data_IF_797272270448
#
_entry.id   IF_797272270448
#
_cell.length_a   1.000
_cell.length_b   1.000
_cell.length_c   1.000
_cell.angle_alpha   90.00
_cell.angle_beta   90.00
_cell.angle_gamma   90.00
#
_symmetry.space_group_name_H-M   'P 1'
#
loop_
_entity.id
_entity.type
_entity.pdbx_description
1 polymer ?
#
# COMPACT_ATOMS: atom_id res chain seq x y z
N UNK A 1 18.10 30.37 14.24
CA UNK A 1 18.01 29.27 13.34
C UNK A 1 17.87 27.71 13.89
N UNK A 2 17.83 27.75 15.05
CA UNK A 2 17.26 26.57 15.86
C UNK A 2 16.00 25.94 15.05
N UNK A 3 14.98 26.63 15.08
CA UNK A 3 13.43 26.28 14.31
C UNK A 3 13.53 25.42 13.04
N UNK A 4 14.30 26.21 12.41
CA UNK A 4 14.70 25.47 10.59
C UNK A 4 15.26 24.02 11.06
N UNK A 5 16.64 23.93 12.20
CA UNK A 5 17.05 22.73 11.82
C UNK A 5 15.92 21.97 12.79
N UNK A 6 14.86 22.21 13.47
CA UNK A 6 14.11 21.13 13.78
C UNK A 6 13.12 20.91 12.48
N UNK A 7 12.86 21.42 11.68
CA UNK A 7 11.84 21.39 10.52
C UNK A 7 12.72 20.61 9.61
N UNK A 8 13.83 20.21 9.73
CA UNK A 8 14.66 19.79 8.71
C UNK A 8 14.80 18.09 9.66
N UNK A 9 14.95 18.21 10.85
CA UNK A 9 14.75 16.63 11.54
C UNK A 9 13.90 16.01 11.33
N UNK A 10 12.85 16.83 11.12
CA UNK A 10 11.09 16.45 10.74
C UNK A 10 10.95 16.29 9.42
N UNK A 11 11.12 16.40 8.52
CA UNK A 11 11.55 16.35 7.38
C UNK A 11 12.00 14.64 6.96
N UNK A 12 13.44 14.58 7.56
CA UNK A 12 13.66 12.95 7.36
C UNK A 12 13.29 12.35 8.20
N UNK A 13 12.55 12.07 9.79
CA UNK A 13 12.18 11.21 9.90
C UNK A 13 11.01 11.21 8.91
N UNK A 14 9.95 12.12 8.48
CA UNK A 14 9.04 12.21 7.64
C UNK A 14 9.27 10.92 6.47
N UNK A 15 10.63 11.25 5.89
CA UNK A 15 10.92 10.63 4.51
C UNK A 15 11.36 8.88 5.03
N UNK A 16 12.22 8.86 6.20
CA UNK A 16 12.06 7.37 6.96
C UNK A 16 10.99 6.63 7.03
N UNK A 17 10.00 7.60 7.42
CA UNK A 17 8.77 6.63 7.66
C UNK A 17 8.00 6.20 6.16
N UNK A 18 8.07 6.99 5.49
CA UNK A 18 7.71 6.48 3.75
C UNK A 18 8.34 6.22 3.37
N UNK A 19 9.89 6.03 3.24
CA UNK A 19 10.29 4.72 2.84
C UNK A 19 9.83 3.25 3.13
N UNK A 20 9.30 3.41 4.95
CA UNK A 20 9.22 2.24 5.72
C UNK A 20 7.50 1.67 5.05
N UNK A 21 6.89 2.65 4.44
CA UNK A 21 5.80 2.34 4.39
C UNK A 21 5.66 1.97 2.79
N UNK A 22 6.43 2.77 1.71
CA UNK A 22 6.93 2.29 0.50
C UNK A 22 7.23 0.79 0.16
N UNK A 23 7.88 0.45 1.69
CA UNK A 23 8.68 -0.96 1.60
C UNK A 23 7.58 -2.50 2.24
N UNK A 24 6.58 -1.66 3.15
CA UNK A 24 5.35 -2.15 3.68
C UNK A 24 4.02 -2.91 1.95
N UNK A 25 4.37 -1.39 1.76
CA UNK A 25 3.25 -1.35 0.43
C UNK A 25 3.71 -2.77 -0.48
N UNK A 26 5.45 -2.96 -0.62
CA UNK A 26 5.74 -4.17 -1.64
C UNK A 26 5.73 -5.25 -0.91
N UNK A 27 5.91 -5.12 -0.24
CA UNK A 27 5.42 -6.70 0.56
C UNK A 27 4.53 -6.95 0.58
N UNK A 28 3.45 -6.01 1.01
CA UNK A 28 1.61 -6.82 0.65
C UNK A 28 0.98 -6.66 -0.49
N UNK A 29 1.77 -6.50 -1.51
CA UNK A 29 1.49 -6.84 -2.80
C UNK A 29 2.05 -7.70 -3.33
N UNK A 30 3.39 -8.34 -2.51
CA UNK A 30 3.63 -9.46 -2.82
C UNK A 30 3.06 -10.39 -2.28
N UNK A 31 2.56 -10.55 -1.06
CA UNK A 31 1.67 -11.28 0.02
C UNK A 31 0.12 -11.49 -0.50
N UNK A 32 -0.28 -10.62 -1.74
CA UNK A 32 -1.41 -10.89 -2.24
C UNK A 32 -1.34 -11.43 -3.33
N UNK A 33 -0.30 -11.17 -4.24
CA UNK A 33 -0.07 -11.80 -5.62
C UNK A 33 0.21 -13.31 -5.02
N UNK A 34 0.79 -13.99 -3.99
CA UNK A 34 0.97 -15.38 -3.49
C UNK A 34 -0.70 -15.59 -2.78
N UNK A 35 -1.74 -14.93 -2.91
CA UNK A 35 -2.90 -15.51 -2.10
C UNK A 35 -3.28 -15.82 -3.40
N UNK A 36 -2.95 -14.60 -4.76
CA UNK A 36 -4.15 -14.80 -5.81
C UNK A 36 -3.51 -16.41 -6.76
N UNK A 37 -2.09 -16.58 -6.75
CA UNK A 37 -1.53 -17.80 -7.58
C UNK A 37 -2.27 -18.91 -6.93
N UNK A 38 -2.63 -19.44 -5.11
CA UNK A 38 -3.19 -20.02 -4.25
C UNK A 38 -4.66 -20.30 -4.85
N UNK A 39 -4.80 -18.84 -4.74
CA UNK A 39 -6.55 -19.09 -5.06
C UNK A 39 -6.55 -19.85 -6.21
N UNK A 40 -5.91 -19.34 -7.15
CA UNK A 40 -5.87 -19.70 -9.05
C UNK A 40 -5.60 -21.13 -9.51
N UNK A 41 -4.48 -21.51 -8.43
CA UNK A 41 -4.14 -23.64 -7.86
C UNK A 41 -5.23 -24.07 -7.45
N UNK A 42 -5.92 -23.90 -6.13
CA UNK A 42 -6.95 -24.37 -5.67
C UNK A 42 -8.35 -24.43 -6.49
N UNK A 43 -8.16 -23.25 -7.36
CA UNK A 43 -9.79 -23.45 -8.80
C UNK A 43 -9.11 -24.71 -9.25
N UNK A 44 -7.88 -24.18 -9.83
CA UNK A 44 -7.55 -25.51 -11.14
C UNK A 44 -7.99 -27.10 -10.56
N UNK A 45 -7.31 -27.31 -9.47
CA UNK A 45 -7.76 -28.57 -8.98
C UNK A 45 -9.17 -29.28 -8.17
N UNK A 46 -9.99 -27.82 -8.29
CA UNK A 46 -11.57 -28.34 -8.10
C UNK A 46 -12.14 -28.49 -9.45
N UNK A 47 -11.51 -27.51 -10.72
CA UNK A 47 -11.77 -27.82 -12.15
C UNK A 47 -11.56 -29.46 -12.52
N UNK A 48 -10.43 -30.27 -12.12
CA UNK A 48 -9.87 -31.35 -12.55
C UNK A 48 -10.56 -31.98 -11.71
N UNK A 49 -11.16 -32.03 -10.26
CA UNK A 49 -11.83 -33.06 -9.49
C UNK A 49 -13.65 -32.87 -10.08
N UNK A 50 -14.22 -31.38 -10.57
CA UNK A 50 -14.68 -31.98 -11.34
C UNK A 50 -15.48 -32.15 -13.09
N UNK A 51 -13.78 -32.49 -13.84
CA UNK A 51 -14.29 -33.14 -15.16
C UNK A 51 -14.11 -34.56 -14.48
N UNK A 52 -13.15 -35.39 -13.67
CA UNK A 52 -13.57 -36.09 -12.99
C UNK A 52 -14.71 -36.86 -12.40
N UNK A 53 -15.92 -36.05 -11.91
CA UNK A 53 -16.62 -36.41 -11.53
C UNK A 53 -17.53 -36.22 -12.77
N UNK A 54 -17.33 -35.55 -13.54
CA UNK A 54 -18.50 -35.71 -15.08
C UNK A 54 -17.95 -36.94 -16.00
N UNK A 55 -16.88 -37.31 -15.70
CA UNK A 55 -16.37 -38.79 -16.60
C UNK A 55 -16.43 -40.04 -16.00
N UNK A 56 -17.02 -39.63 -14.53
CA UNK A 56 -17.62 -40.84 -13.88
C UNK A 56 -18.83 -41.29 -14.61
N UNK A 57 -19.56 -40.64 -15.22
CA UNK A 57 -21.07 -41.12 -15.86
C UNK A 57 -21.09 -41.73 -16.72
N UNK A 58 -21.15 -42.68 -16.94
CA UNK A 58 -21.28 -43.87 -17.93
C UNK A 58 -22.14 -44.23 -19.02
N UNK A 59 -21.94 -44.26 -20.14
CA UNK A 59 -23.08 -44.53 -21.10
C UNK A 59 -23.77 -45.57 -21.06
N UNK A 60 -24.09 -46.64 -20.19
CA UNK A 60 -24.59 -47.84 -20.09
C UNK A 60 -25.02 -47.95 -18.73
N UNK A 61 -26.39 -49.18 -18.21
CA UNK A 61 -27.07 -48.96 -17.27
C UNK A 61 -26.67 -50.41 -16.77
N UNK A 62 -26.26 -49.99 -15.03
CA UNK A 62 -25.78 -50.49 -14.08
C UNK A 62 -26.28 -51.82 -13.89
N UNK A 63 -25.58 -52.88 -13.25
CA UNK A 63 -25.48 -53.97 -12.43
C UNK A 63 -25.74 -53.15 -11.11
N UNK A 64 -26.60 -53.08 -10.13
CA UNK A 64 -26.98 -52.79 -8.79
C UNK A 64 -26.04 -52.79 -8.07
N UNK A 65 -24.71 -53.76 -7.46
CA UNK A 65 -23.57 -53.25 -7.03
C UNK A 65 -22.62 -52.53 -7.72
N UNK A 66 -22.35 -52.42 -8.96
CA UNK A 66 -21.40 -51.71 -9.96
C UNK A 66 -21.99 -49.69 -9.50
N UNK A 67 -23.27 -50.06 -9.63
CA UNK A 67 -24.03 -48.28 -8.91
C UNK A 67 -23.56 -48.30 -7.72
N UNK A 68 -24.10 -48.91 -6.94
CA UNK A 68 -22.96 -48.34 -5.68
C UNK A 68 -21.69 -48.19 -5.01
N UNK A 69 -21.30 -48.94 -5.94
CA UNK A 69 -19.57 -48.84 -6.51
C UNK A 69 -19.37 -47.21 -6.86
N UNK A 70 -19.61 -47.11 -7.74
CA UNK A 70 -19.59 -45.33 -8.41
C UNK A 70 -20.61 -44.26 -7.60
N UNK A 71 -21.34 -44.33 -6.97
CA UNK A 71 -22.14 -43.85 -6.08
C UNK A 71 -20.86 -43.62 -5.41
N UNK A 72 -20.56 -44.29 -4.33
CA UNK A 72 -19.81 -44.30 -3.12
C UNK A 72 -18.23 -43.11 -4.15
N UNK A 73 -17.61 -43.75 -5.25
CA UNK A 73 -16.48 -42.81 -5.92
C UNK A 73 -17.14 -41.47 -6.10
N UNK A 74 -18.44 -41.41 -6.22
CA UNK A 74 -18.56 -40.04 -6.71
C UNK A 74 -19.17 -39.17 -5.70
N UNK A 75 -19.75 -39.90 -4.41
CA UNK A 75 -19.80 -38.95 -3.18
C UNK A 75 -18.24 -38.52 -2.37
N UNK A 76 -17.22 -39.62 -2.95
CA UNK A 76 -15.95 -39.16 -2.33
C UNK A 76 -15.73 -37.94 -3.11
N UNK A 77 -15.66 -37.74 -4.23
CA UNK A 77 -14.80 -36.32 -5.39
C UNK A 77 -15.77 -35.66 -4.66
N UNK A 78 -17.30 -35.33 -4.76
CA UNK A 78 -17.95 -34.33 -4.39
C UNK A 78 -17.51 -33.98 -2.47
N UNK A 79 -17.41 -34.94 -2.52
CA UNK A 79 -16.68 -34.45 -0.81
C UNK A 79 -15.25 -34.03 -0.48
N UNK A 80 -14.29 -34.05 -1.58
CA UNK A 80 -13.26 -33.29 -2.05
C UNK A 80 -13.58 -31.97 -2.65
N UNK A 81 -14.63 -32.28 -3.63
CA UNK A 81 -14.77 -30.94 -4.00
C UNK A 81 -14.69 -29.72 -2.87
N UNK A 82 -16.16 -30.02 -2.00
CA UNK A 82 -16.76 -29.15 -1.16
C UNK A 82 -15.72 -28.71 -0.13
N UNK A 83 -14.55 -29.62 0.52
CA UNK A 83 -13.13 -29.50 1.35
C UNK A 83 -12.71 -28.28 0.77
N UNK A 84 -12.24 -28.52 -0.62
CA UNK A 84 -11.43 -27.47 -1.54
C UNK A 84 -12.17 -26.26 -1.81
N UNK A 85 -13.72 -25.79 -2.06
CA UNK A 85 -14.06 -24.99 -1.81
C UNK A 85 -14.22 -23.94 -0.48
N UNK A 86 -14.41 -25.11 0.64
CA UNK A 86 -13.86 -23.67 1.84
C UNK A 86 -12.67 -23.57 2.12
N UNK A 87 -11.76 -24.18 1.71
CA UNK A 87 -10.59 -23.74 1.39
C UNK A 87 -10.59 -22.54 0.83
N UNK A 88 -10.83 -22.33 -0.87
CA UNK A 88 -11.07 -21.12 -1.37
C UNK A 88 -11.67 -20.33 -0.92
N UNK A 89 -12.46 -20.28 0.00
CA UNK A 89 -13.24 -19.18 0.14
C UNK A 89 -12.51 -18.66 2.03
N UNK A 90 -12.12 -19.60 2.27
CA UNK A 90 -11.08 -19.13 3.73
C UNK A 90 -9.84 -18.28 2.63
N UNK A 91 -9.13 -18.48 1.80
CA UNK A 91 -8.15 -17.92 1.08
C UNK A 91 -8.59 -16.37 0.50
N UNK A 92 -9.93 -16.45 -0.05
CA UNK A 92 -10.41 -15.06 -0.53
C UNK A 92 -10.92 -13.95 0.85
N UNK A 93 -11.21 -14.72 1.76
CA UNK A 93 -11.28 -13.83 2.78
C UNK A 93 -9.58 -13.12 3.92
N UNK A 94 -8.83 -14.10 3.44
CA UNK A 94 -7.61 -13.97 3.53
C UNK A 94 -6.90 -12.63 2.88
N UNK A 95 -7.30 -13.04 1.21
CA UNK A 95 -7.08 -11.58 0.08
C UNK A 95 -7.69 -10.64 0.56
N UNK A 96 -9.00 -10.87 1.11
CA UNK A 96 -9.53 -9.20 0.90
C UNK A 96 -9.01 -8.54 2.30
N UNK A 97 -8.73 -9.14 3.69
CA UNK A 97 -7.76 -8.80 4.61
C UNK A 97 -6.53 -8.27 4.02
N UNK A 98 -5.88 -8.48 3.43
CA UNK A 98 -4.41 -8.91 2.67
C UNK A 98 -4.60 -7.28 1.58
N UNK A 99 -6.24 -7.13 1.14
CA UNK A 99 -6.16 -5.95 -0.02
C UNK A 99 -7.00 -4.89 0.99
N UNK A 100 -7.42 -4.80 2.09
CA UNK A 100 -7.60 -3.77 2.92
C UNK A 100 -6.04 -3.09 3.86
N UNK A 101 -5.59 -3.67 4.34
CA UNK A 101 -4.35 -4.12 4.52
C UNK A 101 -3.19 -2.82 3.62
N UNK A 102 -3.04 -3.05 2.36
CA UNK A 102 -2.71 -2.89 1.31
C UNK A 102 -3.12 -1.24 1.44
N UNK A 103 -4.58 -1.28 1.10
CA UNK A 103 -5.22 -0.04 0.94
C UNK A 103 -5.16 1.18 2.16
N UNK A 104 -4.76 0.76 3.34
CA UNK A 104 -4.87 1.05 4.29
C UNK A 104 -3.10 1.63 4.11
N UNK A 105 -2.37 1.07 4.23
CA UNK A 105 -0.36 1.28 3.85
C UNK A 105 -0.50 2.35 2.96
N UNK A 106 -1.16 2.40 1.69
CA UNK A 106 -1.51 3.55 0.48
C UNK A 106 -1.66 4.74 0.83
N UNK A 107 -2.86 4.86 1.81
CA UNK A 107 -3.65 5.88 2.50
C UNK A 107 -2.86 6.46 3.51
N UNK A 108 -2.41 5.48 4.45
CA UNK A 108 -0.80 6.20 5.52
C UNK A 108 -0.02 6.89 4.05
N UNK A 109 0.64 6.11 3.66
CA UNK A 109 1.99 6.91 2.55
C UNK A 109 1.22 8.16 1.75
N UNK A 110 -0.06 8.54 1.80
CA UNK A 110 -0.39 9.45 0.90
C UNK A 110 -0.09 10.33 1.95
N UNK A 111 -0.80 10.35 3.02
CA UNK A 111 -1.13 11.19 4.16
C UNK A 111 0.32 12.20 4.76
N UNK A 112 1.41 11.22 4.68
CA UNK A 112 2.79 11.38 4.98
C UNK A 112 3.19 12.18 3.88
N UNK A 113 2.66 12.22 2.62
CA UNK A 113 3.39 12.52 1.59
C UNK A 113 2.74 14.06 1.68
N UNK A 114 1.60 14.10 1.92
CA UNK A 114 0.98 15.46 1.76
C UNK A 114 1.10 16.51 3.24
N UNK A 115 1.83 15.92 4.25
CA UNK A 115 2.12 16.32 5.51
C UNK A 115 3.82 16.60 4.98
N UNK A 116 4.43 15.93 4.28
CA UNK A 116 6.10 16.66 4.10
C UNK A 116 5.87 17.75 2.63
N UNK A 117 5.41 17.71 2.16
CA UNK A 117 4.56 18.43 1.19
C UNK A 117 4.76 19.95 1.73
N UNK A 118 3.26 19.78 2.64
CA UNK A 118 3.26 21.22 3.57
C UNK A 118 4.53 21.83 4.11
N UNK A 119 4.83 20.92 4.71
CA UNK A 119 6.10 21.19 5.58
C UNK A 119 7.26 22.15 4.50
N UNK A 120 7.68 20.70 3.48
CA UNK A 120 8.35 21.80 2.23
C UNK A 120 8.19 23.34 2.14
N UNK A 121 6.91 23.64 1.59
CA UNK A 121 6.28 24.83 1.37
C UNK A 121 6.37 25.49 2.52
N UNK A 122 5.77 25.17 3.75
CA UNK A 122 6.01 26.28 4.57
C UNK A 122 7.82 26.77 5.11
N UNK A 123 8.59 25.50 4.71
CA UNK A 123 9.93 26.50 4.76
C UNK A 123 10.17 27.02 3.57
N UNK A 124 10.03 26.68 2.39
CA UNK A 124 9.85 27.42 1.28
C UNK A 124 9.61 29.03 1.76
N UNK A 125 8.46 28.81 1.88
CA UNK A 125 7.95 30.16 1.87
C UNK A 125 8.38 31.51 3.33
N UNK A 126 9.03 30.57 4.57
CA UNK A 126 9.92 30.88 5.82
C UNK A 126 11.14 31.50 4.96
N UNK A 127 12.02 30.91 4.56
CA UNK A 127 13.32 31.45 3.69
C UNK A 127 13.15 32.42 3.02
N UNK A 128 11.78 32.63 2.22
CA UNK A 128 11.96 33.39 1.02
C UNK A 128 11.25 35.28 2.39
N UNK A 129 10.54 34.85 3.28
CA UNK A 129 10.22 35.99 4.32
C UNK A 129 11.44 36.43 5.07
N UNK A 130 12.64 35.29 5.04
CA UNK A 130 13.58 35.37 6.03
C UNK A 130 14.82 36.52 5.28
N UNK A 131 14.73 35.96 3.77
CA UNK A 131 15.39 36.79 2.57
C UNK A 131 14.94 38.19 3.03
N UNK A 132 13.83 38.26 2.54
CA UNK A 132 12.80 39.74 2.13
C UNK A 132 13.11 40.82 3.29
N UNK A 133 13.14 40.33 4.87
CA UNK A 133 13.52 40.92 5.80
C UNK A 133 15.01 41.39 5.78
N UNK A 134 15.95 40.45 5.25
CA UNK A 134 17.41 40.87 5.31
C UNK A 134 17.65 41.68 4.51
N UNK A 135 16.91 42.45 3.09
CA UNK A 135 17.01 43.26 1.80
C UNK A 135 16.77 44.55 2.48
N UNK A 136 15.20 43.96 3.08
CA UNK A 136 14.55 45.76 3.89
C UNK A 136 15.72 46.21 5.17
N UNK A 137 16.27 45.23 5.83
CA UNK A 137 17.41 45.60 6.55
C UNK A 137 18.70 46.50 6.22
N UNK A 138 19.36 45.54 5.29
CA UNK A 138 20.11 46.17 4.42
C UNK A 138 19.99 47.55 3.32
N UNK A 139 18.84 47.70 3.16
CA UNK A 139 18.20 48.69 2.52
C UNK A 139 18.04 49.87 3.21
N UNK A 140 17.43 49.78 4.99
CA UNK A 140 17.36 50.67 5.85
C UNK A 140 19.22 51.48 6.54
N UNK A 141 20.24 50.13 7.00
CA UNK A 141 21.11 50.06 6.99
C UNK A 141 22.28 51.60 6.08
N UNK A 142 21.31 51.17 4.96
CA UNK A 142 22.29 52.23 3.94
C UNK A 142 21.80 53.41 3.47
N UNK A 143 20.33 53.54 3.61
CA UNK A 143 19.71 55.06 3.99
C UNK A 143 19.76 55.53 5.49
N UNK A 144 20.23 55.25 6.62
CA UNK A 144 20.66 55.76 7.70
C UNK A 144 22.05 55.95 7.42
N UNK A 145 23.07 55.01 7.20
CA UNK A 145 24.30 55.76 6.76
C UNK A 145 24.51 56.87 5.76
N UNK A 146 23.73 56.83 4.86
CA UNK A 146 23.43 58.18 3.94
C UNK A 146 23.12 59.54 4.86
N UNK A 147 22.48 59.34 5.48
CA UNK A 147 22.01 60.49 6.89
C UNK A 147 22.98 60.81 7.60
N UNK A 148 23.99 60.27 8.08
CA UNK A 148 24.82 60.67 9.12
C UNK A 148 26.13 60.89 7.91
N UNK A 149 26.30 61.42 6.34
CA UNK A 149 27.23 62.10 6.21
C UNK A 149 27.32 63.29 5.41
N UNK A 150 25.67 63.87 5.92
CA UNK A 150 25.60 65.19 5.43
C UNK A 150 25.72 66.51 7.10
N UNK A 151 26.67 66.54 7.72
CA UNK A 151 26.95 67.01 8.76
C UNK A 151 28.10 67.41 9.18
N UNK A 152 29.01 67.92 8.08
CA UNK A 152 30.33 68.72 8.03
C UNK A 152 30.47 69.52 7.65
N UNK A 153 30.39 70.93 8.03
CA UNK A 153 30.88 71.98 7.48
C UNK A 153 29.77 72.78 6.80
N UNK A 154 29.24 73.86 7.57
CA UNK A 154 29.34 75.09 7.45
C UNK A 154 28.82 76.29 8.74
#
# INVERSE_FOLDING_TARGET
MKRLDGARRLLAVLERRGDALRRQAARERGALAALDARIAERRAAIAQLCERLAASVPPRPYARSELMRVRGKQAAIRHAIACQQIEVDDLLERRQAAEQALRDSLAAALGLERRRNAHRDWLARRRIETERRRESAAEADITEGAGHGFNHQQ
#
